data_IF_053961353595
#
_entry.id   IF_053961353595
#
_cell.length_a   1.000
_cell.length_b   1.000
_cell.length_c   1.000
_cell.angle_alpha   90.00
_cell.angle_beta   90.00
_cell.angle_gamma   90.00
#
_symmetry.space_group_name_H-M   'P 1'
#
loop_
_entity.id
_entity.type
_entity.pdbx_description
1 polymer ?
#
# COMPACT_ATOMS: atom_id res chain seq x y z
N UNK A 1 12.59 -18.59 18.26
CA UNK A 1 11.08 -18.07 17.82
C UNK A 1 12.05 -16.83 16.98
N UNK A 2 11.76 -16.89 15.93
CA UNK A 2 12.18 -15.31 15.12
C UNK A 2 11.24 -14.56 15.39
N UNK A 3 10.97 -13.49 15.85
CA UNK A 3 10.34 -12.36 15.88
C UNK A 3 10.16 -11.73 14.77
N UNK A 4 8.72 -12.68 14.17
CA UNK A 4 8.49 -12.08 12.50
C UNK A 4 7.18 -10.92 12.66
N UNK A 5 8.35 -10.11 12.63
CA UNK A 5 8.05 -8.97 12.45
C UNK A 5 7.51 -8.63 11.49
N UNK A 6 5.90 -7.61 11.77
CA UNK A 6 5.14 -7.33 10.45
C UNK A 6 5.44 -6.65 9.40
N UNK A 7 5.07 -7.06 8.39
CA UNK A 7 5.92 -6.40 6.98
C UNK A 7 4.85 -5.54 6.30
N UNK A 8 4.64 -3.95 6.31
CA UNK A 8 4.13 -3.73 5.28
C UNK A 8 4.44 -3.27 3.93
N UNK A 9 3.37 -3.67 3.38
CA UNK A 9 3.99 -3.26 1.29
C UNK A 9 3.10 -2.30 0.93
N UNK A 10 3.68 -1.26 0.27
CA UNK A 10 3.02 -0.05 -0.04
C UNK A 10 3.08 -0.05 -1.48
N UNK A 11 2.29 0.00 -2.44
CA UNK A 11 2.19 -0.02 -3.86
C UNK A 11 2.44 1.69 -4.22
N UNK A 12 3.41 1.89 -5.08
CA UNK A 12 3.79 3.16 -6.01
C UNK A 12 3.52 3.05 -7.15
N UNK A 13 2.64 3.74 -7.94
CA UNK A 13 2.84 3.55 -9.08
C UNK A 13 4.11 3.87 -10.13
N UNK A 14 4.11 3.24 -11.36
CA UNK A 14 5.29 4.07 -12.04
C UNK A 14 4.68 5.53 -12.62
N UNK A 15 5.50 6.35 -12.53
CA UNK A 15 5.18 7.27 -13.67
C UNK A 15 4.92 6.95 -14.88
N UNK A 16 3.59 7.11 -15.93
CA UNK A 16 4.01 6.96 -17.08
C UNK A 16 4.98 7.81 -17.79
N UNK A 17 6.31 7.27 -18.12
CA UNK A 17 7.03 8.14 -18.99
C UNK A 17 6.28 8.80 -19.72
N UNK A 18 6.84 9.99 -19.92
CA UNK A 18 6.31 11.14 -20.98
C UNK A 18 6.13 10.11 -21.97
N UNK A 19 4.72 10.18 -22.49
CA UNK A 19 4.21 9.17 -23.86
C UNK A 19 4.41 10.09 -24.56
N UNK A 20 5.38 10.10 -25.80
CA UNK A 20 5.00 11.28 -26.92
C UNK A 20 3.61 10.82 -27.55
N UNK A 21 2.86 11.98 -26.45
CA UNK A 21 1.79 12.59 -26.84
C UNK A 21 1.53 13.72 -27.79
N UNK A 22 1.54 13.01 -29.07
CA UNK A 22 0.98 14.30 -30.03
C UNK A 22 -0.08 14.86 -29.60
N UNK A 23 0.15 16.64 -29.50
CA UNK A 23 -0.62 17.26 -28.83
C UNK A 23 -2.05 17.45 -29.61
N UNK A 24 -3.03 16.68 -28.97
CA UNK A 24 -4.22 17.74 -29.26
C UNK A 24 -4.94 17.81 -27.88
N UNK A 25 -5.22 19.38 -27.73
CA UNK A 25 -5.52 20.34 -27.08
C UNK A 25 -6.75 19.83 -26.80
N UNK A 26 -7.25 19.99 -25.73
CA UNK A 26 -8.41 19.93 -24.60
C UNK A 26 -7.99 20.08 -23.45
N UNK A 27 -8.32 21.60 -23.34
CA UNK A 27 -7.84 22.01 -21.28
C UNK A 27 -9.17 21.53 -20.60
N UNK A 28 -9.03 20.76 -20.05
CA UNK A 28 -9.82 20.13 -18.58
C UNK A 28 -9.24 19.60 -17.54
N UNK A 29 -8.16 20.51 -17.09
CA UNK A 29 -7.62 20.85 -15.60
C UNK A 29 -8.85 20.12 -14.49
N UNK A 30 -9.15 18.78 -14.75
CA UNK A 30 -10.03 18.14 -13.80
C UNK A 30 -8.32 17.55 -12.85
N UNK A 31 -8.46 17.99 -11.20
CA UNK A 31 -7.89 18.04 -10.34
C UNK A 31 -7.30 16.44 -10.07
N UNK A 32 -7.12 15.66 -10.90
CA UNK A 32 -6.34 13.93 -10.80
C UNK A 32 -5.27 14.29 -10.27
N UNK A 33 -5.21 14.17 -8.58
CA UNK A 33 -4.02 13.83 -8.12
C UNK A 33 -3.80 12.53 -8.69
N UNK A 34 -2.21 12.46 -9.19
CA UNK A 34 -1.77 11.53 -10.30
C UNK A 34 -1.24 10.55 -9.26
N UNK A 35 -2.35 9.15 -9.57
CA UNK A 35 -1.84 8.02 -8.80
C UNK A 35 -0.38 8.03 -8.40
N UNK A 36 0.15 8.49 -8.56
CA UNK A 36 2.11 8.51 -8.24
C UNK A 36 2.25 9.35 -7.11
N UNK A 37 1.44 10.21 -7.03
CA UNK A 37 1.85 11.10 -5.62
C UNK A 37 0.60 10.65 -4.65
N UNK A 38 -0.27 10.04 -5.08
CA UNK A 38 -1.22 9.37 -4.29
C UNK A 38 -0.23 8.06 -3.35
N UNK A 39 0.13 7.36 -4.14
CA UNK A 39 0.92 6.73 -3.25
C UNK A 39 1.97 6.54 -2.54
N UNK A 40 2.90 7.79 -3.14
CA UNK A 40 4.15 8.42 -2.69
C UNK A 40 3.46 9.00 -1.16
N UNK A 41 2.58 9.97 -1.51
CA UNK A 41 1.77 10.50 -0.24
C UNK A 41 1.50 9.24 1.27
N UNK A 42 0.79 8.06 0.83
CA UNK A 42 0.55 6.75 1.29
C UNK A 42 1.79 6.16 2.30
N UNK A 43 2.54 6.03 1.03
CA UNK A 43 4.45 5.28 1.15
C UNK A 43 5.16 5.86 2.39
N UNK A 44 4.87 7.68 2.31
CA UNK A 44 5.57 8.24 3.19
C UNK A 44 4.72 8.22 4.77
N UNK A 45 3.66 8.49 4.42
CA UNK A 45 2.61 8.46 5.76
C UNK A 45 2.86 6.57 6.75
N UNK A 46 3.13 5.26 5.95
CA UNK A 46 3.18 4.14 6.68
C UNK A 46 4.81 4.57 6.94
N UNK A 47 5.85 4.54 6.19
CA UNK A 47 7.21 5.01 7.07
C UNK A 47 7.20 6.25 8.30
N UNK A 48 6.30 7.32 8.04
CA UNK A 48 6.12 7.83 9.62
C UNK A 48 5.95 7.36 10.47
N UNK A 49 4.92 6.53 10.25
CA UNK A 49 3.90 6.29 11.46
C UNK A 49 4.50 5.04 11.41
N UNK A 50 5.73 3.73 11.21
CA UNK A 50 6.52 2.90 11.49
C UNK A 50 7.34 3.52 12.03
N UNK A 51 7.59 2.43 13.70
CA UNK A 51 8.76 2.53 14.57
C UNK A 51 9.27 1.33 14.40
N UNK A 52 8.64 -0.34 14.35
CA UNK A 52 9.05 -1.23 14.53
C UNK A 52 8.87 -2.37 13.04
N UNK A 53 7.59 -2.01 12.63
CA UNK A 53 7.46 -2.94 11.26
C UNK A 53 8.41 -2.25 10.13
N UNK A 54 8.43 -3.64 9.20
CA UNK A 54 9.14 -3.10 7.91
C UNK A 54 8.39 -2.43 6.47
N UNK A 55 8.70 -1.46 6.50
CA UNK A 55 7.99 -0.52 5.47
C UNK A 55 8.75 -0.58 3.99
N UNK A 56 7.95 -1.96 2.84
CA UNK A 56 8.59 -2.03 1.65
C UNK A 56 7.77 -1.46 0.57
N UNK A 57 8.41 -0.51 -0.34
CA UNK A 57 7.67 0.10 -1.22
C UNK A 57 7.98 -0.90 -2.59
N UNK A 58 6.59 -1.04 -2.94
CA UNK A 58 6.66 -2.11 -4.02
C UNK A 58 6.06 -1.90 -5.22
N UNK A 59 6.08 -2.16 -6.96
CA UNK A 59 5.40 -1.83 -7.70
C UNK A 59 4.19 -1.85 -7.60
N UNK A 60 3.30 -1.15 -8.76
CA UNK A 60 1.66 -1.41 -8.65
C UNK A 60 1.25 -2.75 -9.03
N UNK A 61 0.37 -3.20 -8.58
CA UNK A 61 -0.26 -4.11 -9.24
C UNK A 61 -0.64 -3.73 -10.58
N UNK A 62 -1.16 -2.84 -11.13
CA UNK A 62 -1.59 -2.51 -12.84
C UNK A 62 -2.97 -2.72 -12.50
N UNK A 63 -3.63 -3.10 -11.11
CA UNK A 63 -4.96 -2.99 -11.24
C UNK A 63 -5.39 -1.24 -10.47
N UNK A 64 -5.67 -0.62 -11.39
CA UNK A 64 -5.66 0.77 -10.42
C UNK A 64 -6.96 1.37 -9.93
N UNK A 65 -8.14 0.05 -10.49
CA UNK A 65 -9.49 0.31 -8.63
C UNK A 65 -8.60 -0.07 -7.70
N UNK A 66 -7.43 -0.99 -7.55
CA UNK A 66 -7.01 -1.03 -6.29
C UNK A 66 -5.74 -0.10 -5.63
N UNK A 67 -5.35 0.50 -6.32
CA UNK A 67 -4.66 1.73 -6.53
C UNK A 67 -4.50 2.80 -5.42
N UNK A 68 -3.92 3.25 -4.52
CA UNK A 68 -2.82 2.76 -3.70
C UNK A 68 -3.13 1.57 -3.32
N UNK A 69 -2.26 0.31 -2.66
CA UNK A 69 -2.85 -0.79 -1.82
C UNK A 69 -1.69 -0.77 -0.85
N UNK A 70 -2.58 -1.13 -0.01
CA UNK A 70 -1.16 -1.75 1.48
C UNK A 70 -1.42 -3.27 1.77
N UNK A 71 -0.43 -3.46 2.03
CA UNK A 71 -0.48 -4.95 1.87
C UNK A 71 0.10 -4.85 3.54
N UNK A 72 -0.48 -5.72 5.06
CA UNK A 72 0.35 -5.76 5.89
C UNK A 72 0.07 -7.29 5.95
N UNK A 73 1.08 -8.17 6.28
CA UNK A 73 1.63 -9.41 6.77
C UNK A 73 1.89 -9.74 8.27
N UNK A 74 1.28 -10.25 8.49
CA UNK A 74 1.41 -10.99 10.20
C UNK A 74 1.32 -12.16 10.09
N UNK A 75 2.33 -12.97 11.28
CA UNK A 75 2.20 -14.54 11.19
C UNK A 75 1.68 -15.53 10.05
N UNK A 76 1.82 -15.39 8.85
CA UNK A 76 0.57 -16.20 8.19
C UNK A 76 -0.25 -15.05 7.58
N UNK A 77 -0.84 -14.46 7.87
CA UNK A 77 -1.94 -13.44 7.41
C UNK A 77 -1.82 -12.43 6.82
N UNK A 78 -1.92 -11.93 5.73
CA UNK A 78 -2.07 -10.64 4.74
C UNK A 78 -3.44 -10.06 4.59
N UNK A 79 -3.42 -9.08 5.12
CA UNK A 79 -4.82 -7.69 4.75
C UNK A 79 -4.48 -7.11 4.08
N UNK A 80 -5.29 -6.68 2.97
CA UNK A 80 -5.78 -5.92 2.03
C UNK A 80 -6.13 -4.81 2.29
N UNK A 81 -6.05 -3.84 2.11
CA UNK A 81 -6.21 -2.61 1.79
C UNK A 81 -6.35 -1.67 0.99
N UNK A 82 -6.76 -1.76 -0.67
CA UNK A 82 -7.21 -1.24 -1.03
C UNK A 82 -7.76 0.35 -1.06
N UNK A 83 -6.91 1.65 -1.64
CA UNK A 83 -7.12 2.93 -1.94
C UNK A 83 -7.03 3.64 -0.45
N UNK A 84 -6.05 3.21 0.09
CA UNK A 84 -6.52 4.02 2.00
C UNK A 84 -6.41 5.29 1.47
N UNK A 85 -7.00 6.03 2.62
CA UNK A 85 -6.51 7.84 2.67
C UNK A 85 -5.01 7.65 3.67
N UNK A 86 -4.29 8.76 3.90
CA UNK A 86 -2.93 8.43 4.36
C UNK A 86 -3.57 8.94 6.17
N UNK A 87 -4.69 9.02 6.54
CA UNK A 87 -5.26 9.04 7.47
C UNK A 87 -5.79 7.48 7.85
N UNK A 88 -6.16 6.14 6.83
CA UNK A 88 -6.15 4.84 7.16
C UNK A 88 -4.98 3.96 7.06
N UNK A 89 -3.74 4.46 6.39
CA UNK A 89 -2.65 4.27 6.34
C UNK A 89 -2.28 4.26 7.77
N UNK A 90 -2.25 5.22 8.70
CA UNK A 90 -1.52 5.67 10.03
C UNK A 90 -1.97 4.29 10.76
N UNK A 91 -3.30 4.17 10.71
CA UNK A 91 -4.17 3.77 11.31
C UNK A 91 -3.99 1.87 11.12
N UNK A 92 -3.66 1.84 10.38
CA UNK A 92 -2.93 0.61 9.49
C UNK A 92 -1.78 0.02 10.00
N UNK A 93 -0.78 1.00 9.58
CA UNK A 93 0.67 1.32 10.49
C UNK A 93 0.55 0.51 11.94
N UNK A 94 -0.20 1.95 12.93
CA UNK A 94 -0.60 1.54 14.15
C UNK A 94 -0.98 0.42 14.87
N UNK A 95 -1.47 -0.38 13.87
CA UNK A 95 -2.13 -1.59 14.25
C UNK A 95 -1.04 -3.15 14.34
N UNK A 96 -0.55 -2.57 12.62
CA UNK A 96 0.76 -3.30 12.72
C UNK A 96 1.26 -3.32 13.53
N UNK A 97 2.22 -2.56 14.09
CA UNK A 97 3.05 -2.47 15.31
C UNK A 97 2.67 -3.33 16.90
N UNK A 98 1.07 -3.14 16.83
CA UNK A 98 0.33 -3.97 17.95
C UNK A 98 0.20 -4.93 17.13
N UNK A 99 0.55 -5.88 16.60
CA UNK A 99 0.46 -6.89 16.10
C UNK A 99 -0.83 -7.26 15.62
N UNK A 100 -1.30 -6.87 14.85
CA UNK A 100 -2.99 -6.69 14.25
C UNK A 100 -3.08 -6.85 12.97
N UNK A 101 -3.80 -7.74 12.64
CA UNK A 101 -4.55 -7.27 10.99
C UNK A 101 -5.80 -7.91 10.98
N UNK A 102 -6.47 -7.00 11.82
CA UNK A 102 -8.15 -7.14 12.14
C UNK A 102 -8.87 -6.68 10.51
N UNK A 103 -10.24 -7.27 10.13
CA UNK A 103 -10.68 -7.82 9.05
C UNK A 103 -11.38 -7.00 9.16
N UNK A 104 -11.86 -5.66 10.20
CA UNK A 104 -13.04 -4.99 10.32
C UNK A 104 -12.83 -3.56 8.79
N UNK A 105 -11.25 -3.63 8.46
CA UNK A 105 -11.03 -2.03 7.81
C UNK A 105 -10.25 -2.88 6.62
N UNK A 106 -9.67 -4.00 6.19
CA UNK A 106 -9.06 -4.84 5.18
C UNK A 106 -10.55 -5.11 3.96
N UNK A 107 -10.33 -4.90 2.92
CA UNK A 107 -10.97 -5.59 1.93
C UNK A 107 -11.25 -7.09 1.64
N UNK A 108 -9.82 -7.65 2.00
CA UNK A 108 -9.93 -8.94 2.40
C UNK A 108 -8.47 -9.70 3.33
N UNK A 109 -8.76 -10.59 4.08
CA UNK A 109 -7.93 -10.83 4.85
C UNK A 109 -7.10 -12.42 4.10
N UNK A 110 -6.42 -13.05 3.58
CA UNK A 110 -5.37 -14.35 3.20
C UNK A 110 -4.87 -15.05 4.29
N UNK A 111 -4.92 -16.53 4.75
CA UNK A 111 -3.78 -17.00 5.56
C UNK A 111 -3.13 -17.73 4.68
N UNK A 112 -2.25 -17.77 4.91
CA UNK A 112 -1.17 -18.98 4.32
C UNK A 112 -0.60 -19.81 5.72
N UNK A 113 0.64 -20.35 5.38
CA UNK A 113 1.41 -21.39 6.45
C UNK A 113 2.20 -20.46 6.45
N UNK A 114 2.28 -19.95 7.80
CA UNK A 114 3.67 -19.55 8.09
C UNK A 114 4.94 -19.87 7.70
N UNK A 115 5.35 -21.31 7.26
CA UNK A 115 6.55 -21.95 6.83
C UNK A 115 6.83 -20.82 5.27
N UNK A 116 5.82 -20.34 4.64
CA UNK A 116 5.36 -20.13 3.56
C UNK A 116 6.17 -18.62 3.17
N UNK A 117 7.33 -18.88 2.54
CA UNK A 117 7.99 -17.44 2.34
C UNK A 117 6.86 -16.19 1.36
N UNK A 118 6.67 -15.57 1.67
CA UNK A 118 6.23 -14.50 1.10
C UNK A 118 7.10 -13.74 0.42
N UNK A 119 6.25 -12.90 -0.47
CA UNK A 119 7.01 -12.71 -2.14
C UNK A 119 7.42 -11.29 -1.67
#
# INVERSE_FOLDING_TARGET
>A
MHDERAIVRVTVGRGEPPSVARKSAGDDADETVHPLERGREVLRTARTAAETVDVLEVGSTGVRALEPLVLVTIEGRTAYYPRPSPAQTRTIVERAEAGSVEADDAEWVVEHASDAETL
#
